data_IF_679456714710
#
_entry.id   IF_679456714710
#
_cell.length_a   1.000
_cell.length_b   1.000
_cell.length_c   1.000
_cell.angle_alpha   90.00
_cell.angle_beta   90.00
_cell.angle_gamma   90.00
#
_symmetry.space_group_name_H-M   'P 1'
#
loop_
_entity.id
_entity.type
_entity.pdbx_description
1 polymer ?
#
# COMPACT_ATOMS: atom_id res chain seq x y z
N UNK A 1 -4.52 19.78 1.02
CA UNK A 1 -4.89 19.03 0.70
C UNK A 1 -5.78 19.24 -0.89
N UNK A 2 -6.83 20.36 -0.87
CA UNK A 2 -7.58 20.54 -2.18
C UNK A 2 -6.33 20.14 -3.17
N UNK A 3 -5.37 21.15 -3.26
CA UNK A 3 -4.78 20.52 -4.48
C UNK A 3 -4.36 19.09 -5.30
N UNK A 4 -4.88 17.73 -4.03
CA UNK A 4 -4.62 16.32 -4.59
C UNK A 4 -6.19 15.77 -3.99
N UNK A 5 -6.95 16.79 -3.90
CA UNK A 5 -8.44 16.51 -4.01
C UNK A 5 -8.65 15.16 -4.69
N UNK A 6 -8.69 15.83 -6.03
CA UNK A 6 -9.26 14.75 -7.26
C UNK A 6 -8.09 13.92 -7.35
N UNK A 7 -7.19 13.73 -7.53
CA UNK A 7 -6.39 12.93 -7.68
C UNK A 7 -6.69 11.71 -6.79
N UNK A 8 -6.67 11.90 -5.41
CA UNK A 8 -6.76 11.18 -4.08
C UNK A 8 -8.14 10.26 -4.43
N UNK A 9 -9.65 11.62 -4.96
CA UNK A 9 -10.83 10.77 -5.13
C UNK A 9 -10.42 9.77 -6.38
N UNK A 10 -9.57 9.78 -7.31
CA UNK A 10 -9.93 9.25 -8.31
C UNK A 10 -9.23 7.71 -7.89
N UNK A 11 -8.30 8.01 -7.07
CA UNK A 11 -7.15 6.44 -6.49
C UNK A 11 -8.39 5.36 -5.53
N UNK A 12 -8.83 6.48 -4.34
CA UNK A 12 -10.23 5.82 -3.84
C UNK A 12 -11.53 5.35 -4.75
N UNK A 13 -11.31 5.62 -6.08
CA UNK A 13 -12.74 5.64 -6.81
C UNK A 13 -12.80 4.32 -7.27
N UNK A 14 -11.06 4.13 -7.93
CA UNK A 14 -10.67 2.86 -8.56
C UNK A 14 -10.89 1.66 -7.20
N UNK A 15 -9.90 2.23 -6.07
CA UNK A 15 -9.73 1.05 -4.91
C UNK A 15 -11.16 0.51 -4.43
N UNK A 16 -12.36 1.39 -4.71
CA UNK A 16 -13.61 0.52 -4.51
C UNK A 16 -14.32 -0.26 -5.53
N UNK A 17 -13.77 0.26 -7.05
CA UNK A 17 -14.15 -0.32 -8.01
C UNK A 17 -13.54 -2.15 -7.96
N UNK A 18 -11.84 -1.99 -7.77
CA UNK A 18 -11.42 -3.07 -7.91
C UNK A 18 -12.01 -4.02 -6.29
N UNK A 19 -12.66 -3.18 -5.44
CA UNK A 19 -13.07 -4.23 -4.40
C UNK A 19 -14.52 -4.68 -4.38
N UNK A 20 -15.22 -4.28 -5.26
CA UNK A 20 -16.66 -4.67 -6.44
C UNK A 20 -16.12 -5.47 -7.03
N UNK A 21 -15.21 -5.44 -8.18
CA UNK A 21 -14.45 -6.72 -9.41
C UNK A 21 -14.09 -7.65 -8.45
N UNK A 22 -13.82 -7.88 -7.82
CA UNK A 22 -12.58 -8.54 -6.57
C UNK A 22 -13.93 -10.23 -6.85
N UNK A 23 -14.97 -10.07 -6.02
CA UNK A 23 -16.25 -11.06 -6.31
C UNK A 23 -16.27 -11.64 -7.80
N UNK A 24 -15.81 -10.87 -8.72
CA UNK A 24 -16.36 -11.81 -10.40
C UNK A 24 -15.03 -12.02 -10.88
N UNK A 25 -13.78 -11.55 -10.77
CA UNK A 25 -13.00 -11.49 -11.99
C UNK A 25 -11.74 -12.30 -11.11
N UNK A 26 -11.71 -12.30 -9.45
CA UNK A 26 -10.50 -12.74 -8.82
C UNK A 26 -9.48 -11.60 -8.25
N UNK A 27 -8.01 -11.76 -8.38
CA UNK A 27 -7.28 -10.74 -8.09
C UNK A 27 -7.10 -10.17 -9.49
N UNK A 28 -7.45 -8.91 -8.62
CA UNK A 28 -6.41 -7.70 -9.83
C UNK A 28 -5.57 -6.68 -9.14
N UNK A 29 -4.69 -6.57 -9.95
CA UNK A 29 -4.04 -5.21 -9.77
C UNK A 29 -4.39 -3.85 -10.94
N UNK A 30 -4.77 -2.67 -10.57
CA UNK A 30 -5.25 -1.47 -11.46
C UNK A 30 -3.21 -0.78 -11.08
N UNK A 31 -2.75 -0.37 -12.27
CA UNK A 31 -1.85 0.48 -12.09
C UNK A 31 -1.75 2.12 -11.91
N UNK A 32 -1.99 2.83 -11.62
CA UNK A 32 -2.32 4.35 -11.18
C UNK A 32 -1.33 5.38 -11.42
N UNK A 33 0.39 4.97 -11.46
CA UNK A 33 1.25 5.76 -11.73
C UNK A 33 2.21 4.90 -11.96
N UNK A 34 3.11 5.93 -12.71
CA UNK A 34 3.97 5.12 -13.58
C UNK A 34 5.14 5.74 -14.25
N UNK A 35 6.48 5.36 -14.55
CA UNK A 35 6.96 6.52 -15.55
C UNK A 35 7.31 5.60 -16.57
N UNK A 36 6.39 5.06 -17.25
CA UNK A 36 6.92 3.73 -18.00
C UNK A 36 5.37 3.73 -18.91
N UNK A 37 5.39 3.60 -20.54
CA UNK A 37 4.67 3.27 -21.48
C UNK A 37 4.93 1.27 -22.11
N UNK A 38 5.54 0.66 -21.42
CA UNK A 38 5.97 -0.57 -21.88
C UNK A 38 5.46 -1.73 -20.85
N UNK A 39 4.71 -2.53 -21.44
CA UNK A 39 4.09 -3.67 -20.51
C UNK A 39 5.01 -5.16 -20.88
N UNK A 40 6.61 -4.57 -21.45
CA UNK A 40 7.59 -5.78 -21.84
C UNK A 40 8.97 -5.56 -21.37
N UNK A 41 8.65 -6.44 -19.79
CA UNK A 41 9.42 -6.81 -19.15
C UNK A 41 10.06 -8.30 -18.66
N UNK A 42 11.52 -8.56 -18.79
CA UNK A 42 11.65 -9.74 -18.60
C UNK A 42 11.69 -10.54 -17.13
N UNK A 43 11.77 -9.19 -16.36
CA UNK A 43 11.70 -8.89 -14.80
C UNK A 43 10.93 -8.16 -13.83
N UNK A 44 10.59 -8.35 -13.09
CA UNK A 44 9.87 -7.06 -12.26
C UNK A 44 10.15 -7.49 -10.75
N UNK A 45 10.59 -6.54 -10.14
CA UNK A 45 10.70 -6.39 -8.91
C UNK A 45 9.48 -5.79 -7.75
N UNK A 46 8.68 -6.66 -7.10
CA UNK A 46 7.42 -6.53 -6.90
C UNK A 46 7.96 -6.34 -4.78
N UNK A 47 7.45 -5.07 -4.90
CA UNK A 47 7.44 -4.29 -3.20
C UNK A 47 6.17 -3.93 -2.60
N UNK A 48 5.86 -5.05 -1.84
CA UNK A 48 3.99 -4.32 -1.67
C UNK A 48 4.08 -4.04 0.47
N UNK A 49 3.34 -3.18 0.27
CA UNK A 49 2.79 -2.59 1.94
C UNK A 49 2.11 -1.81 1.96
N UNK A 50 1.70 -1.03 3.27
CA UNK A 50 1.08 -0.30 3.53
C UNK A 50 1.45 1.59 2.78
N UNK A 51 2.73 1.68 3.36
CA UNK A 51 3.34 2.67 2.52
C UNK A 51 2.95 4.40 3.12
N UNK A 52 2.70 3.72 4.31
CA UNK A 52 2.11 4.93 5.49
C UNK A 52 2.78 5.65 6.32
N UNK A 53 3.62 6.38 6.43
CA UNK A 53 3.97 6.99 5.15
C UNK A 53 5.13 5.98 4.40
N UNK A 54 5.79 6.35 3.62
CA UNK A 54 7.18 5.66 2.87
C UNK A 54 8.05 5.58 3.69
N UNK A 55 9.16 5.50 3.63
CA UNK A 55 10.43 5.46 4.71
C UNK A 55 11.80 5.05 3.96
N UNK A 56 13.23 5.69 4.42
CA UNK A 56 13.23 5.50 4.11
C UNK A 56 14.43 4.47 3.55
N UNK A 57 13.91 3.23 4.40
CA UNK A 57 13.84 1.84 4.53
C UNK A 57 13.73 1.10 3.80
N UNK A 58 12.39 1.57 2.91
CA UNK A 58 11.80 0.85 1.38
C UNK A 58 12.57 1.44 0.74
N UNK A 59 13.19 2.99 0.68
CA UNK A 59 14.34 3.25 -0.62
C UNK A 59 15.18 2.48 -0.59
N UNK A 60 16.30 2.56 0.32
CA UNK A 60 17.77 1.43 0.58
C UNK A 60 17.30 -0.44 0.00
N UNK A 61 15.80 -0.31 0.70
CA UNK A 61 15.65 -2.19 0.46
C UNK A 61 15.39 -2.15 -1.19
N UNK A 62 14.59 -1.04 -1.43
CA UNK A 62 14.38 -0.87 -2.99
C UNK A 62 16.10 -1.07 -4.08
N UNK A 63 16.90 0.66 -3.52
CA UNK A 63 18.36 0.39 -4.44
C UNK A 63 18.43 -0.90 -4.22
N UNK A 64 18.98 -1.90 -3.53
CA UNK A 64 19.82 -2.91 -3.05
C UNK A 64 19.33 -3.64 -4.10
N UNK A 65 17.73 -3.84 -3.69
CA UNK A 65 17.13 -4.62 -4.92
C UNK A 65 17.66 -4.89 -5.92
N UNK A 66 17.36 -3.72 -6.79
CA UNK A 66 17.69 -2.75 -8.46
C UNK A 66 19.30 -3.51 -8.60
N UNK A 67 20.02 -2.76 -7.62
CA UNK A 67 21.45 -3.09 -7.75
C UNK A 67 21.82 -4.45 -7.94
N UNK A 68 21.63 -5.35 -7.42
CA UNK A 68 21.61 -7.12 -7.01
C UNK A 68 20.72 -7.45 -8.78
N UNK A 69 20.03 -7.26 -8.83
CA UNK A 69 19.30 -7.98 -9.84
C UNK A 69 20.06 -7.34 -11.31
N UNK A 70 20.20 -5.98 -11.18
CA UNK A 70 21.08 -5.67 -12.26
C UNK A 70 22.45 -5.77 -12.71
N UNK A 71 22.82 -6.81 -11.68
CA UNK A 71 24.26 -7.39 -11.61
C UNK A 71 24.57 -8.64 -12.07
N UNK A 72 23.32 -9.57 -11.81
CA UNK A 72 23.03 -11.03 -11.85
C UNK A 72 22.13 -10.91 -13.20
N UNK A 73 21.60 -9.85 -13.72
CA UNK A 73 20.81 -9.98 -15.23
C UNK A 73 21.39 -8.28 -15.86
N UNK A 74 22.69 -8.33 -16.43
CA UNK A 74 22.84 -6.92 -16.79
C UNK A 74 22.25 -7.07 -18.26
N UNK A 75 21.70 -7.88 -19.04
CA UNK A 75 20.74 -7.76 -20.02
C UNK A 75 19.02 -7.51 -19.92
N UNK A 76 19.06 -7.83 -19.35
CA UNK A 76 16.94 -7.81 -18.82
C UNK A 76 16.85 -6.61 -18.34
N UNK A 77 15.53 -6.77 -19.16
CA UNK A 77 14.49 -5.17 -18.58
C UNK A 77 13.85 -5.53 -17.40
N UNK A 78 14.48 -5.07 -16.45
CA UNK A 78 13.95 -4.70 -14.92
C UNK A 78 13.12 -3.74 -14.68
N UNK A 79 11.94 -3.89 -14.30
CA UNK A 79 11.20 -2.89 -13.54
C UNK A 79 11.04 -3.10 -12.09
N UNK A 80 10.17 -2.10 -11.75
CA UNK A 80 9.64 -2.13 -10.24
C UNK A 80 8.46 -2.13 -10.21
N UNK A 81 7.89 -2.94 -9.45
CA UNK A 81 6.45 -2.42 -8.98
C UNK A 81 6.15 -1.79 -7.64
N UNK A 82 5.83 -1.01 -6.97
CA UNK A 82 4.93 -0.58 -5.55
C UNK A 82 3.94 -1.21 -5.34
N UNK A 83 3.56 -2.24 -4.74
CA UNK A 83 1.60 -2.25 -4.47
C UNK A 83 1.20 -1.75 -3.25
N UNK A 84 0.03 -1.42 -3.10
CA UNK A 84 -0.75 -0.98 -2.06
C UNK A 84 -1.84 -2.48 -1.89
N UNK A 85 -1.84 -3.20 -1.31
CA UNK A 85 -2.95 -3.80 -1.38
C UNK A 85 -3.94 -3.59 -0.45
N UNK A 86 -5.65 -3.33 -1.30
CA UNK A 86 -6.72 -3.42 -0.09
C UNK A 86 -6.68 -3.92 1.32
N UNK A 87 -6.54 -5.10 0.94
CA UNK A 87 -6.53 -5.75 2.45
C UNK A 87 -5.53 -5.68 3.80
N UNK A 88 -4.41 -4.93 2.93
CA UNK A 88 -3.78 -4.07 4.33
C UNK A 88 -4.43 -2.65 4.48
N UNK A 89 -5.03 -2.48 3.72
CA UNK A 89 -5.41 -1.07 3.92
C UNK A 89 -7.00 -0.97 4.87
N UNK A 90 -7.34 -1.90 4.76
CA UNK A 90 -8.67 -2.37 5.43
C UNK A 90 -8.49 -2.47 6.69
N UNK A 91 -7.33 -2.85 7.54
CA UNK A 91 -6.69 -2.90 8.77
C UNK A 91 -6.95 -1.85 9.54
N UNK A 92 -6.83 -0.58 8.77
CA UNK A 92 -6.65 0.73 9.53
C UNK A 92 -7.66 1.26 9.96
N UNK A 93 -8.26 0.67 11.25
CA UNK A 93 -9.56 0.62 12.17
C UNK A 93 -9.24 2.11 13.55
N UNK A 94 -8.09 2.77 12.64
CA UNK A 94 -8.52 3.84 13.27
C UNK A 94 -7.39 4.71 12.52
N UNK A 95 -8.51 5.40 11.46
CA UNK A 95 -8.65 6.18 10.44
C UNK A 95 -7.91 7.94 11.09
N UNK A 96 -7.81 7.76 12.36
CA UNK A 96 -7.13 8.79 13.37
C UNK A 96 -5.61 8.86 12.42
N UNK A 97 -5.09 7.91 12.52
CA UNK A 97 -3.62 7.80 12.46
C UNK A 97 -3.17 7.14 10.91
N UNK A 98 -4.35 7.04 10.02
CA UNK A 98 -3.82 6.50 8.86
C UNK A 98 -4.34 7.81 7.64
N UNK A 99 -3.39 7.33 6.07
CA UNK A 99 -3.80 8.31 5.39
C UNK A 99 -4.25 7.73 4.25
N UNK A 100 -5.25 8.72 3.53
CA UNK A 100 -6.32 7.68 2.11
C UNK A 100 -5.31 7.69 1.15
N UNK A 101 -5.73 6.64 0.40
CA UNK A 101 -5.04 5.35 -0.14
C UNK A 101 -4.05 6.75 -1.67
N UNK A 102 -5.08 7.43 -1.87
CA UNK A 102 -4.45 8.32 -2.55
C UNK A 102 -3.41 9.65 -2.51
N UNK A 103 -3.39 9.46 -0.97
CA UNK A 103 -2.44 10.15 -0.49
C UNK A 103 -1.36 9.93 -0.51
N UNK A 104 -1.46 8.45 0.08
CA UNK A 104 -0.08 6.97 -0.07
C UNK A 104 0.37 7.14 -1.33
N UNK A 105 -0.16 6.94 -2.62
CA UNK A 105 0.18 7.01 -3.79
C UNK A 105 0.91 8.57 -4.34
N UNK A 106 0.52 9.55 -3.98
CA UNK A 106 1.20 11.19 -4.04
C UNK A 106 2.70 10.78 -3.53
N UNK A 107 2.67 10.41 -2.18
CA UNK A 107 3.95 10.27 -1.53
C UNK A 107 4.73 9.57 -1.87
N UNK A 108 4.28 7.94 -2.72
CA UNK A 108 4.93 6.87 -3.39
C UNK A 108 5.30 7.49 -4.93
N UNK A 109 4.92 8.23 -5.55
CA UNK A 109 5.14 9.13 -6.73
C UNK A 109 5.75 9.84 -6.31
N UNK A 110 6.13 10.94 -5.55
CA UNK A 110 7.07 11.84 -4.82
C UNK A 110 8.29 11.29 -4.39
N UNK A 111 8.11 10.21 -3.96
CA UNK A 111 9.54 9.36 -3.52
C UNK A 111 10.23 8.59 -4.39
N UNK A 112 9.85 8.23 -5.61
CA UNK A 112 10.17 7.27 -6.63
C UNK A 112 10.94 8.46 -7.52
N UNK A 113 10.20 9.11 -8.07
CA UNK A 113 10.33 10.40 -8.76
C UNK A 113 11.71 11.07 -8.60
N UNK A 114 12.06 11.09 -7.40
CA UNK A 114 13.07 11.78 -6.75
C UNK A 114 14.17 10.80 -6.41
N UNK A 115 13.79 9.39 -6.31
CA UNK A 115 15.04 8.95 -6.37
C UNK A 115 15.50 8.40 -7.75
N UNK A 116 16.70 8.35 -7.76
CA UNK A 116 17.44 8.20 -8.95
C UNK A 116 17.60 6.59 -9.05
N UNK A 117 16.35 5.89 -9.40
CA UNK A 117 15.94 4.52 -9.95
C UNK A 117 16.86 4.78 -11.37
N UNK A 118 17.50 3.35 -11.45
CA UNK A 118 18.11 3.27 -12.98
C UNK A 118 17.31 2.43 -13.77
N UNK A 119 15.77 1.97 -13.03
CA UNK A 119 14.79 0.98 -13.93
C UNK A 119 13.46 1.70 -13.92
N UNK A 120 12.61 1.67 -14.90
CA UNK A 120 11.60 1.65 -14.76
C UNK A 120 10.55 1.56 -13.50
N UNK A 121 9.53 2.11 -13.00
CA UNK A 121 8.79 1.74 -12.13
C UNK A 121 7.20 2.14 -11.97
N UNK A 122 6.51 1.62 -11.06
CA UNK A 122 5.10 1.84 -11.01
C UNK A 122 4.48 1.16 -9.55
N UNK A 123 2.88 2.07 -9.89
CA UNK A 123 2.64 1.99 -8.23
C UNK A 123 1.29 1.58 -8.50
N UNK A 124 0.91 0.41 -7.76
CA UNK A 124 -0.37 -0.60 -8.23
C UNK A 124 -1.15 -0.34 -6.99
N UNK A 125 -2.64 -0.66 -7.45
CA UNK A 125 -3.36 -1.25 -6.58
C UNK A 125 -3.69 -2.39 -6.62
N UNK A 126 -3.73 -3.14 -5.61
CA UNK A 126 -4.29 -4.76 -5.35
C UNK A 126 -5.16 -5.14 -4.76
N UNK A 127 -6.40 -5.73 -5.10
CA UNK A 127 -7.89 -6.28 -4.04
C UNK A 127 -7.26 -7.14 -3.43
N UNK A 128 -6.20 -7.86 -3.89
CA UNK A 128 -5.58 -9.13 -3.04
C UNK A 128 -4.26 -8.73 -2.12
N UNK A 129 -3.96 -9.38 -1.10
CA UNK A 129 -2.66 -9.25 -0.10
C UNK A 129 -2.29 -10.68 -0.09
N UNK A 130 -2.25 -11.59 -0.78
CA UNK A 130 -1.66 -13.12 -1.07
C UNK A 130 -0.84 -12.46 -1.94
N UNK A 131 0.23 -13.19 -1.68
CA UNK A 131 1.32 -13.39 -2.65
C UNK A 131 0.87 -14.05 -3.57
N UNK A 132 0.35 -15.65 -3.54
CA UNK A 132 0.23 -16.09 -4.38
C UNK A 132 -0.80 -15.56 -5.54
N UNK A 133 -2.03 -14.92 -5.17
CA UNK A 133 -2.99 -14.55 -5.67
C UNK A 133 -2.38 -12.98 -6.48
N UNK A 134 -1.68 -12.08 -5.87
CA UNK A 134 -0.36 -11.49 -6.96
C UNK A 134 -0.13 -11.61 -7.72
N UNK A 135 0.29 -12.86 -7.86
CA UNK A 135 1.14 -13.85 -9.08
C UNK A 135 0.42 -13.94 -10.19
N UNK A 136 -0.51 -14.08 -9.85
CA UNK A 136 -1.93 -14.50 -10.89
C UNK A 136 -2.06 -13.09 -11.49
N UNK A 137 -2.38 -11.91 -10.52
CA UNK A 137 -2.66 -10.96 -10.96
C UNK A 137 -1.65 -10.12 -11.90
N UNK A 138 -0.16 -10.34 -11.77
CA UNK A 138 0.83 -9.42 -12.34
C UNK A 138 1.26 -10.61 -13.61
N UNK A 139 0.44 -11.43 -13.56
CA UNK A 139 0.97 -12.50 -14.90
C UNK A 139 -0.17 -11.84 -15.45
N UNK A 140 -1.23 -11.82 -15.30
CA UNK A 140 -2.47 -11.37 -16.13
C UNK A 140 -2.58 -9.64 -16.65
N UNK A 141 -1.86 -9.42 -15.89
CA UNK A 141 -1.31 -7.90 -16.35
C UNK A 141 -0.23 -7.46 -17.13
N UNK A 142 0.78 -8.29 -16.72
CA UNK A 142 2.24 -8.24 -17.75
C UNK A 142 2.61 -9.28 -18.27
N UNK A 143 1.44 -9.91 -19.40
CA UNK A 143 1.72 -11.34 -20.00
C UNK A 143 2.28 -11.70 -20.55
N UNK A 144 3.67 -10.96 -20.94
CA UNK A 144 4.94 -10.88 -21.51
C UNK A 144 6.28 -11.47 -20.33
N UNK A 145 6.04 -11.50 -19.07
CA UNK A 145 6.36 -11.36 -17.92
C UNK A 145 7.21 -12.83 -17.59
N UNK A 146 8.57 -13.09 -17.71
CA UNK A 146 9.16 -14.24 -17.59
C UNK A 146 9.52 -14.49 -16.14
N UNK A 147 9.89 -13.43 -15.40
CA UNK A 147 9.27 -13.68 -13.77
C UNK A 147 9.28 -12.47 -13.08
N UNK A 148 8.66 -12.79 -11.71
CA UNK A 148 8.61 -11.52 -10.62
C UNK A 148 9.82 -12.57 -9.28
N UNK A 149 9.73 -11.03 -8.89
CA UNK A 149 10.37 -11.30 -7.40
C UNK A 149 10.07 -10.15 -6.56
N UNK A 150 9.43 -10.73 -5.18
CA UNK A 150 8.81 -9.95 -3.90
C UNK A 150 9.95 -9.61 -3.34
N UNK A 151 10.13 -8.05 -2.95
CA UNK A 151 10.67 -7.41 -2.25
C UNK A 151 9.91 -7.79 -0.91
N UNK A 152 10.46 -7.90 0.21
CA UNK A 152 9.80 -7.60 1.62
C UNK A 152 10.96 -7.95 3.17
N UNK A 153 10.38 -7.40 4.04
CA UNK A 153 10.92 -7.80 5.42
C UNK A 153 10.51 -9.15 5.86
N UNK A 154 12.07 -9.63 6.95
CA UNK A 154 11.66 -11.20 7.48
C UNK A 154 10.23 -11.79 7.81
N UNK A 155 9.77 -10.27 8.69
CA UNK A 155 8.11 -10.51 9.51
C UNK A 155 7.34 -10.63 8.48
N UNK A 156 7.61 -9.90 7.05
CA UNK A 156 6.44 -10.59 5.83
C UNK A 156 7.02 -12.00 5.22
N UNK A 157 7.56 -11.96 5.14
CA UNK A 157 8.26 -13.68 4.69
C UNK A 157 7.88 -14.67 5.96
N UNK A 158 7.83 -14.69 6.91
CA UNK A 158 7.15 -15.45 7.70
C UNK A 158 5.86 -15.89 7.30
N UNK A 159 5.09 -14.66 7.35
CA UNK A 159 3.36 -14.88 7.01
C UNK A 159 3.46 -15.99 5.90
N UNK A 160 4.49 -16.16 4.85
CA UNK A 160 3.78 -16.93 3.74
C UNK A 160 3.89 -18.62 4.13
N UNK A 161 4.21 -18.51 5.86
CA UNK A 161 4.32 -19.62 6.26
C UNK A 161 3.22 -20.14 7.08
N UNK A 162 2.73 -19.26 7.55
CA UNK A 162 1.11 -19.37 8.08
C UNK A 162 0.25 -19.53 7.41
N UNK A 163 -0.47 -20.74 7.50
CA UNK A 163 -1.74 -21.63 7.53
C UNK A 163 -2.88 -20.67 7.51
N UNK A 164 -2.93 -19.80 8.30
CA UNK A 164 -4.59 -18.73 8.27
C UNK A 164 -4.47 -17.83 7.32
N UNK A 165 -3.51 -17.46 6.46
CA UNK A 165 -3.57 -16.84 5.50
C UNK A 165 -3.72 -17.80 4.13
N UNK A 166 -4.24 -18.68 4.43
CA UNK A 166 -4.89 -19.79 3.22
C UNK A 166 -5.70 -20.70 3.39
N UNK A 167 -6.39 -21.17 1.89
CA UNK A 167 -7.86 -21.98 2.20
C UNK A 167 -7.55 -23.26 1.98
N UNK A 168 -6.23 -23.82 1.45
CA UNK A 168 -5.52 -25.14 1.57
C UNK A 168 -4.77 -25.20 2.25
N UNK A 169 -4.27 -26.68 3.09
CA UNK A 169 -2.93 -26.90 3.79
C UNK A 169 -1.66 -26.39 2.90
N UNK A 170 -0.87 -25.68 3.85
CA UNK A 170 0.60 -25.12 3.83
C UNK A 170 1.07 -26.00 2.83
N UNK A 171 1.47 -27.56 2.49
CA UNK A 171 2.25 -28.19 2.33
C UNK A 171 1.32 -27.92 0.60
N UNK A 172 0.16 -27.72 0.58
CA UNK A 172 -0.08 -28.31 -1.34
C UNK A 172 -0.33 -26.54 -1.58
N UNK A 173 0.13 -25.39 -0.87
CA UNK A 173 0.81 -24.13 -1.51
C UNK A 173 1.89 -23.73 -1.54
N UNK A 174 2.76 -24.24 -0.44
CA UNK A 174 4.20 -23.80 -0.71
C UNK A 174 4.73 -23.99 -2.05
N UNK A 175 4.57 -25.47 -2.99
CA UNK A 175 4.61 -25.42 -4.53
C UNK A 175 4.89 -23.89 -5.21
N UNK A 176 3.69 -23.88 -4.92
CA UNK A 176 2.89 -22.52 -5.72
C UNK A 176 3.76 -21.06 -5.31
N UNK A 177 3.74 -20.92 -3.78
CA UNK A 177 4.72 -19.82 -3.36
C UNK A 177 6.37 -19.37 -3.87
N UNK A 178 6.80 -20.53 -3.88
CA UNK A 178 8.50 -20.32 -4.32
C UNK A 178 8.65 -20.92 -5.93
N UNK A 179 7.69 -20.42 -6.70
CA UNK A 179 7.82 -20.46 -8.09
C UNK A 179 7.92 -19.27 -8.73
N UNK A 180 8.34 -17.98 -7.81
CA UNK A 180 8.90 -16.53 -7.59
C UNK A 180 10.06 -16.77 -6.71
N UNK A 181 10.71 -15.37 -7.00
CA UNK A 181 11.99 -14.93 -6.71
C UNK A 181 11.45 -14.19 -4.81
N UNK A 182 12.13 -14.01 -4.22
CA UNK A 182 12.26 -13.06 -2.84
C UNK A 182 13.61 -12.75 -2.42
N UNK A 183 13.43 -11.41 -2.50
CA UNK A 183 14.31 -10.61 -1.86
C UNK A 183 13.98 -10.37 -0.59
N UNK A 184 14.89 -11.40 0.66
CA UNK A 184 14.47 -11.09 2.34
C UNK A 184 15.07 -9.77 2.51
N UNK A 185 14.17 -9.23 3.05
CA UNK A 185 15.50 -8.36 4.21
C UNK A 185 15.46 -8.34 5.52
N UNK A 186 16.78 -7.72 6.01
CA UNK A 186 16.97 -8.70 7.91
C UNK A 186 16.31 -7.47 8.41
N UNK A 187 15.55 -7.69 9.62
CA UNK A 187 14.78 -7.00 10.44
C UNK A 187 15.01 -7.57 12.11
N UNK A 188 15.24 -6.43 12.86
CA UNK A 188 15.33 -7.02 14.39
C UNK A 188 16.17 -7.86 14.71
N UNK A 189 15.91 -9.02 15.11
CA UNK A 189 17.15 -9.82 16.15
C UNK A 189 17.71 -11.13 14.26
N UNK A 190 17.32 -10.68 13.22
CA UNK A 190 17.95 -11.29 12.16
C UNK A 190 18.58 -10.17 11.13
N UNK A 191 19.83 -10.10 11.76
CA UNK A 191 20.68 -9.09 10.77
C UNK A 191 21.46 -9.13 9.78
N UNK A 192 22.36 -10.96 9.96
CA UNK A 192 22.74 -11.25 8.77
C UNK A 192 22.14 -12.24 8.27
N UNK A 193 23.11 -13.10 7.32
CA UNK A 193 22.92 -14.24 6.59
C UNK A 193 22.73 -15.72 8.06
N UNK A 194 24.02 -15.67 8.68
CA UNK A 194 23.95 -16.79 9.50
C UNK A 194 22.72 -17.06 10.49
N UNK A 195 22.39 -15.66 10.84
CA UNK A 195 20.86 -15.22 11.76
C UNK A 195 19.38 -15.91 10.27
N UNK A 196 19.41 -15.46 9.31
CA UNK A 196 18.19 -16.07 8.48
C UNK A 196 18.63 -17.43 8.50
N UNK A 197 19.76 -17.76 8.01
CA UNK A 197 19.97 -19.53 8.00
C UNK A 197 19.46 -20.18 8.98
N UNK A 198 19.77 -20.14 10.33
CA UNK A 198 19.72 -20.20 11.71
C UNK A 198 17.49 -20.37 11.60
N UNK A 199 17.11 -19.20 11.12
CA UNK A 199 15.63 -18.98 10.95
C UNK A 199 14.88 -20.26 10.16
N UNK A 200 15.50 -20.11 8.79
CA UNK A 200 15.49 -20.93 7.89
C UNK A 200 15.31 -22.29 8.59
N UNK A 201 16.35 -22.77 9.62
CA UNK A 201 16.33 -24.24 10.13
C UNK A 201 15.53 -24.15 10.87
N UNK A 202 15.13 -23.03 11.61
CA UNK A 202 14.07 -23.28 12.75
C UNK A 202 12.63 -23.64 11.84
N UNK A 203 12.13 -23.87 10.92
CA UNK A 203 11.11 -23.50 10.66
C UNK A 203 10.46 -25.24 10.10
N UNK A 204 9.19 -26.08 10.47
CA UNK A 204 9.10 -26.85 10.05
C UNK A 204 9.54 -27.28 8.77
N UNK A 205 9.87 -28.82 9.16
CA UNK A 205 10.85 -29.21 7.95
C UNK A 205 9.68 -29.41 6.76
N UNK A 206 8.41 -29.26 6.42
CA UNK A 206 8.07 -28.74 4.81
C UNK A 206 8.13 -27.30 4.77
N UNK A 207 8.41 -26.52 5.17
CA UNK A 207 8.80 -25.50 4.97
C UNK A 207 10.23 -25.38 4.06
N UNK A 208 10.84 -26.13 5.29
CA UNK A 208 12.31 -26.00 5.10
C UNK A 208 12.47 -27.11 3.61
N UNK A 209 11.66 -28.09 3.29
CA UNK A 209 11.90 -28.76 2.10
C UNK A 209 11.23 -28.41 0.76
N UNK A 210 10.48 -26.90 1.20
CA UNK A 210 10.20 -26.48 -0.13
C UNK A 210 10.94 -24.85 -0.65
N UNK A 211 11.23 -24.52 0.74
CA UNK A 211 12.78 -23.75 0.30
C UNK A 211 14.26 -24.22 -0.14
N UNK A 212 14.79 -25.40 0.27
CA UNK A 212 15.53 -25.97 -0.08
C UNK A 212 15.50 -26.56 -1.39
N UNK A 213 14.26 -26.82 -2.28
CA UNK A 213 13.87 -26.74 -3.64
C UNK A 213 14.01 -25.77 -4.24
N UNK A 214 14.48 -24.90 -3.86
CA UNK A 214 14.46 -23.56 -4.61
C UNK A 214 15.86 -22.09 -4.47
N UNK A 215 16.44 -21.97 -5.46
CA UNK A 215 17.33 -21.01 -5.17
C UNK A 215 16.92 -19.38 -5.11
N UNK A 216 15.39 -19.88 -5.07
CA UNK A 216 14.93 -18.19 -5.65
C UNK A 216 14.96 -17.41 -4.06
N UNK A 217 15.58 -17.51 -2.95
CA UNK A 217 15.44 -16.93 -2.05
C UNK A 217 16.91 -16.11 -1.46
N UNK A 218 16.98 -14.84 -1.75
CA UNK A 218 18.32 -14.04 -1.97
C UNK A 218 17.84 -13.24 -0.42
N UNK A 219 18.90 -13.51 1.04
CA UNK A 219 18.69 -12.76 1.64
C UNK A 219 20.03 -11.47 1.51
N UNK A 220 19.17 -10.29 2.24
CA UNK A 220 19.56 -8.92 1.79
C UNK A 220 19.95 -8.41 3.25
N UNK A 221 21.02 -7.97 4.00
CA UNK A 221 21.18 -7.35 5.02
C UNK A 221 21.04 -5.60 4.84
N UNK A 222 20.20 -5.13 5.64
CA UNK A 222 19.60 -3.71 6.02
C UNK A 222 20.81 -3.61 6.47
N UNK A 223 21.39 -1.70 6.34
CA UNK A 223 22.00 -1.32 7.20
C UNK A 223 20.75 -1.01 8.51
N UNK A 224 22.19 -1.14 9.79
CA UNK A 224 21.44 -0.99 11.26
C UNK A 224 20.40 -0.24 11.53
N UNK A 225 20.49 1.30 10.73
CA UNK A 225 19.94 2.12 11.20
C UNK A 225 18.61 1.73 10.26
N UNK A 226 18.35 1.54 9.46
CA UNK A 226 16.84 1.20 8.55
C UNK A 226 16.05 -0.47 9.00
N UNK A 227 16.97 -1.17 9.85
CA UNK A 227 16.36 -2.52 10.54
C UNK A 227 15.20 -2.19 11.71
N UNK A 228 15.29 -0.87 12.43
CA UNK A 228 14.08 -0.85 13.31
C UNK A 228 13.50 -0.10 12.85
N UNK A 229 13.01 0.45 11.95
CA UNK A 229 12.27 2.09 11.34
C UNK A 229 10.85 0.89 11.12
N UNK A 230 9.37 1.78 11.05
CA UNK A 230 8.54 1.22 11.15
C UNK A 230 7.40 2.57 10.63
N UNK A 231 6.85 2.48 9.75
CA UNK A 231 5.65 3.55 9.51
C UNK A 231 4.61 3.91 10.93
N UNK A 232 4.32 2.65 11.70
CA UNK A 232 3.98 3.00 12.97
C UNK A 232 4.57 3.69 13.81
N UNK A 233 6.02 3.71 14.27
CA UNK A 233 6.59 4.87 14.77
C UNK A 233 6.70 6.12 13.85
N UNK A 234 6.38 6.32 13.02
CA UNK A 234 6.96 7.60 12.23
C UNK A 234 5.54 8.19 12.56
N UNK A 235 4.12 7.75 12.34
CA UNK A 235 2.60 8.24 12.75
C UNK A 235 2.74 8.41 14.05
N UNK A 236 2.96 7.38 15.22
CA UNK A 236 2.82 7.99 16.19
C UNK A 236 3.70 9.12 16.53
N UNK A 237 4.67 9.29 15.79
CA UNK A 237 5.73 10.69 16.24
C UNK A 237 5.44 12.24 15.44
N UNK A 238 4.74 11.73 14.72
CA UNK A 238 3.99 13.00 13.41
C UNK A 238 2.75 13.08 14.62
N UNK A 239 1.80 12.00 15.33
CA UNK A 239 0.62 12.27 15.43
C UNK A 239 1.00 13.21 17.36
N UNK A 240 1.51 13.68 17.91
CA UNK A 240 2.36 14.05 19.03
C UNK A 240 3.09 15.64 18.61
N UNK A 241 2.84 15.97 17.45
CA UNK A 241 3.66 17.15 16.83
C UNK A 241 5.01 17.29 17.62
N UNK A 242 5.70 16.20 17.56
CA UNK A 242 6.70 16.04 18.17
C UNK A 242 8.01 16.87 17.23
N UNK A 243 8.59 17.92 17.32
CA UNK A 243 9.29 18.70 15.98
C UNK A 243 10.89 18.00 15.95
N UNK A 244 10.55 16.25 15.97
CA UNK A 244 11.62 15.81 15.95
C UNK A 244 12.43 15.56 14.54
N UNK A 245 13.29 15.08 13.93
CA UNK A 245 13.72 14.91 12.73
C UNK A 245 13.39 13.74 12.76
N UNK A 246 12.76 13.44 11.96
CA UNK A 246 11.94 11.95 11.87
C UNK A 246 13.08 11.40 10.63
N UNK A 247 14.61 10.89 11.46
CA UNK A 247 15.36 10.67 9.95
C UNK A 247 14.89 9.48 8.87
N UNK A 248 13.77 8.96 9.24
CA UNK A 248 13.53 8.00 8.69
C UNK A 248 12.43 8.30 7.55
N UNK A 249 12.37 9.58 6.93
CA UNK A 249 11.43 10.17 6.15
C UNK A 249 12.61 11.22 5.12
N UNK A 250 11.95 10.72 4.05
CA UNK A 250 12.84 11.66 3.01
C UNK A 250 12.31 13.40 3.04
N UNK A 251 12.52 14.25 2.49
CA UNK A 251 12.47 15.52 3.60
C UNK A 251 11.29 16.18 2.62
N UNK A 252 11.55 15.23 1.45
CA UNK A 252 10.09 15.92 0.58
C UNK A 252 8.41 14.80 0.92
N UNK A 253 8.57 13.81 1.08
CA UNK A 253 7.60 12.86 2.06
C UNK A 253 7.39 14.14 3.21
N UNK A 254 8.40 14.52 4.49
CA UNK A 254 8.01 15.11 5.29
C UNK A 254 7.34 16.36 4.96
N UNK A 255 7.71 17.01 4.04
CA UNK A 255 7.02 18.13 3.65
C UNK A 255 6.01 18.12 3.41
N UNK A 256 5.92 16.93 2.07
CA UNK A 256 4.44 16.64 2.01
C UNK A 256 2.92 16.31 2.54
N UNK A 257 3.82 15.46 4.22
CA UNK A 257 2.99 15.50 5.18
C UNK A 257 2.85 16.80 6.39
N UNK A 258 3.59 17.81 6.22
CA UNK A 258 3.59 18.44 6.61
C UNK A 258 2.26 19.80 5.89
N UNK A 259 2.59 19.95 4.96
CA UNK A 259 1.68 20.82 3.80
C UNK A 259 0.14 19.99 3.90
N UNK A 260 0.15 18.87 3.81
CA UNK A 260 -1.16 18.12 3.65
C UNK A 260 -1.71 17.76 5.23
N UNK A 261 -1.54 18.34 6.15
CA UNK A 261 -1.69 17.99 8.05
C UNK A 261 -1.76 16.46 7.74
N UNK A 262 -1.00 15.73 7.52
CA UNK A 262 -1.25 14.03 7.42
C UNK A 262 -0.77 13.74 8.67
N UNK A 263 -1.39 12.48 9.60
CA UNK A 263 -1.56 12.03 10.84
C UNK A 263 -1.79 13.06 11.84
N UNK A 264 -2.15 14.45 11.44
CA UNK A 264 -2.20 15.25 13.02
C UNK A 264 -3.67 14.99 13.28
N UNK A 265 -3.79 15.22 14.60
CA UNK A 265 -5.01 15.14 15.45
C UNK A 265 -6.04 16.38 14.98
N UNK A 266 -6.11 17.00 14.05
CA UNK A 266 -7.07 17.96 13.15
C UNK A 266 -8.03 17.44 12.88
N UNK A 267 -9.24 17.74 13.59
CA UNK A 267 -10.57 17.37 13.04
C UNK A 267 -10.87 17.54 11.63
N UNK A 268 -10.80 18.52 11.63
CA UNK A 268 -11.12 19.38 10.10
C UNK A 268 -10.52 17.97 8.91
N UNK A 269 -9.16 17.64 9.34
CA UNK A 269 -8.86 16.87 8.32
C UNK A 269 -8.99 15.57 8.07
N UNK A 270 -9.04 14.81 9.35
CA UNK A 270 -9.90 14.03 10.01
C UNK A 270 -10.99 13.46 9.26
N UNK A 271 -12.07 14.51 9.25
CA UNK A 271 -13.32 14.84 8.35
C UNK A 271 -13.57 14.71 6.98
N UNK A 272 -12.45 15.50 6.34
CA UNK A 272 -12.35 15.74 5.14
C UNK A 272 -12.17 14.03 4.42
N UNK A 273 -11.13 13.72 5.36
CA UNK A 273 -10.36 11.83 4.83
C UNK A 273 -11.80 10.99 5.12
N UNK A 274 -12.31 10.64 6.21
CA UNK A 274 -14.07 10.18 6.26
C UNK A 274 -14.54 10.29 4.87
N UNK A 275 -15.15 11.57 4.83
CA UNK A 275 -16.33 12.24 3.62
C UNK A 275 -15.49 11.99 2.20
N UNK A 276 -14.29 12.03 2.00
CA UNK A 276 -13.79 11.42 1.21
C UNK A 276 -13.56 9.97 0.31
N UNK A 277 -13.42 8.98 1.60
CA UNK A 277 -13.56 7.40 1.45
C UNK A 277 -15.28 7.01 1.64
N UNK A 278 -15.74 7.57 2.34
CA UNK A 278 -17.52 7.42 2.64
C UNK A 278 -18.30 7.68 0.95
N UNK A 279 -18.00 8.93 0.95
CA UNK A 279 -18.72 9.58 -0.62
C UNK A 279 -18.68 8.69 -1.66
N UNK A 280 -16.99 8.71 -1.75
CA UNK A 280 -16.71 7.61 -2.67
C UNK A 280 -17.62 6.32 -2.66
N UNK A 281 -17.17 5.57 -2.12
CA UNK A 281 -18.50 4.46 -1.76
C UNK A 281 -19.73 4.41 -1.73
N UNK A 282 -20.20 5.94 -1.37
CA UNK A 282 -22.00 5.69 -1.69
C UNK A 282 -21.94 5.76 -3.04
N UNK A 283 -21.47 7.29 -3.98
CA UNK A 283 -21.66 7.25 -5.16
C UNK A 283 -21.37 6.54 -6.25
N UNK A 284 -20.45 5.83 -5.80
CA UNK A 284 -20.65 4.38 -6.67
C UNK A 284 -21.54 3.32 -6.53
N UNK A 285 -21.92 3.16 -5.59
CA UNK A 285 -22.94 2.18 -4.90
C UNK A 285 -24.41 3.01 -5.78
N UNK A 286 -24.81 4.19 -6.12
CA UNK A 286 -25.68 5.18 -6.89
C UNK A 286 -25.23 4.99 -8.28
N UNK A 287 -24.14 4.62 -8.52
CA UNK A 287 -24.15 4.63 -10.44
C UNK A 287 -23.53 6.11 -10.59
N UNK A 288 -23.19 6.63 -10.03
CA UNK A 288 -22.45 8.11 -10.03
C UNK A 288 -20.96 8.29 -11.08
N UNK A 289 -21.28 8.73 -12.40
CA UNK A 289 -19.51 8.41 -12.78
C UNK A 289 -18.25 8.99 -11.97
N UNK A 290 -17.29 8.53 -12.51
CA UNK A 290 -15.89 9.05 -11.73
C UNK A 290 -15.49 10.80 -11.70
N UNK A 291 -15.85 11.22 -12.76
CA UNK A 291 -15.87 13.08 -12.82
C UNK A 291 -16.60 13.34 -12.01
N UNK A 292 -18.26 13.50 -12.04
CA UNK A 292 -19.14 13.62 -11.52
C UNK A 292 -19.05 13.45 -9.44
N UNK A 293 -18.46 12.58 -9.60
CA UNK A 293 -17.83 12.03 -7.99
C UNK A 293 -17.08 13.30 -7.45
N UNK A 294 -16.00 13.34 -8.50
CA UNK A 294 -14.86 14.32 -7.46
C UNK A 294 -15.83 15.48 -7.58
N UNK A 295 -16.08 16.38 -8.33
CA UNK A 295 -17.08 17.23 -8.68
C UNK A 295 -18.08 17.37 -7.20
N UNK A 296 -19.01 16.45 -6.89
CA UNK A 296 -19.52 16.44 -5.92
C UNK A 296 -19.09 16.34 -4.29
N UNK A 297 -17.90 15.78 -3.80
CA UNK A 297 -17.08 15.95 -3.11
C UNK A 297 -16.13 16.84 -3.09
N UNK A 298 -15.93 17.34 -4.17
CA UNK A 298 -14.93 18.83 -4.10
C UNK A 298 -16.12 19.79 -3.70
N UNK A 299 -17.34 19.74 -4.40
CA UNK A 299 -18.64 21.00 -3.82
C UNK A 299 -18.39 21.04 -2.04
N UNK A 300 -19.15 19.73 -1.89
CA UNK A 300 -19.68 19.33 -0.84
C UNK A 300 -18.37 20.08 0.54
N UNK A 301 -16.95 19.61 0.18
CA UNK A 301 -15.86 19.74 1.42
C UNK A 301 -15.73 21.34 1.10
N UNK A 302 -15.66 21.87 0.02
CA UNK A 302 -15.18 23.10 0.04
C UNK A 302 -16.85 24.17 0.41
N UNK A 303 -17.61 24.06 0.63
CA UNK A 303 -19.15 24.49 1.51
C UNK A 303 -18.81 24.54 2.66
N UNK A 304 -18.69 22.68 3.39
CA UNK A 304 -18.99 22.11 4.34
C UNK A 304 -18.00 21.88 5.53
N UNK A 305 -16.79 21.86 4.90
CA UNK A 305 -15.56 21.03 4.85
C UNK A 305 -15.06 21.80 6.54
N UNK A 306 -15.35 23.34 7.15
CA UNK A 306 -14.67 24.02 8.10
C UNK A 306 -16.39 24.11 8.86
N UNK A 307 -17.82 23.31 8.76
CA UNK A 307 -18.97 23.61 9.77
C UNK A 307 -18.71 22.58 11.35
N UNK A 308 -18.38 22.68 11.64
CA UNK A 308 -18.12 22.38 13.21
C UNK A 308 -19.41 21.37 13.47
N UNK A 309 -20.50 21.97 13.15
CA UNK A 309 -21.77 21.22 13.24
C UNK A 309 -21.35 19.57 12.73
N UNK A 310 -20.99 19.77 11.79
CA UNK A 310 -21.13 18.81 10.44
C UNK A 310 -20.03 17.73 10.70
N UNK A 311 -18.18 18.46 11.45
CA UNK A 311 -17.57 18.04 11.77
C UNK A 311 -17.75 17.18 12.77
N UNK A 312 -18.36 17.49 14.03
CA UNK A 312 -18.33 16.92 15.35
C UNK A 312 -19.51 15.38 15.13
N UNK A 313 -20.21 16.05 14.22
CA UNK A 313 -21.70 15.01 13.72
C UNK A 313 -20.97 13.58 13.25
N UNK A 314 -19.79 13.91 11.91
CA UNK A 314 -18.91 13.06 11.40
C UNK A 314 -18.12 12.36 12.60
N UNK A 315 -17.27 13.26 13.69
CA UNK A 315 -16.89 12.24 13.93
C UNK A 315 -17.62 11.63 15.04
N UNK A 316 -18.44 12.32 15.90
CA UNK A 316 -19.19 11.23 16.95
C UNK A 316 -19.79 9.79 16.81
N UNK A 317 -20.10 9.92 15.15
CA UNK A 317 -20.61 8.88 14.60
C UNK A 317 -19.32 7.75 14.16
N UNK A 318 -18.36 8.18 14.11
CA UNK A 318 -17.06 7.50 13.59
C UNK A 318 -16.49 6.95 14.41
N UNK A 319 -16.53 7.94 15.97
CA UNK A 319 -16.13 7.36 17.57
C UNK A 319 -16.82 5.92 17.43
N UNK A 320 -18.07 5.77 17.30
CA UNK A 320 -18.78 4.63 18.10
C UNK A 320 -18.59 3.36 17.34
N UNK A 321 -17.29 3.01 16.03
CA UNK A 321 -17.23 2.15 15.50
C UNK A 321 -17.91 2.00 14.60
N UNK A 322 -19.39 2.55 14.44
CA UNK A 322 -20.63 1.78 13.75
C UNK A 322 -20.60 2.11 12.41
N UNK A 323 -19.56 1.95 11.55
CA UNK A 323 -19.78 2.21 9.89
C UNK A 323 -21.11 2.19 9.10
N UNK A 324 -22.36 1.80 9.70
CA UNK A 324 -22.93 1.80 8.91
C UNK A 324 -23.91 2.95 9.14
N UNK A 325 -24.13 3.38 10.62
CA UNK A 325 -24.87 4.68 10.98
C UNK A 325 -23.81 5.72 10.11
N UNK A 326 -22.51 5.93 10.16
CA UNK A 326 -21.86 6.67 9.93
C UNK A 326 -22.19 7.02 7.89
N UNK A 327 -22.31 5.85 7.18
CA UNK A 327 -22.51 5.71 5.93
C UNK A 327 -24.06 6.44 5.71
N UNK A 328 -24.57 5.43 6.51
CA UNK A 328 -25.83 6.34 6.06
C UNK A 328 -26.18 7.79 6.50
N UNK A 329 -25.63 8.38 7.41
CA UNK A 329 -25.57 9.56 7.60
C UNK A 329 -24.78 10.72 6.48
N UNK A 330 -23.90 10.18 5.81
CA UNK A 330 -22.64 11.10 4.63
C UNK A 330 -24.21 10.65 3.55
N UNK A 331 -25.10 9.38 3.27
CA UNK A 331 -26.21 9.32 2.58
C UNK A 331 -27.21 10.58 3.22
N UNK A 332 -27.57 10.94 3.83
CA UNK A 332 -28.60 11.94 4.41
C UNK A 332 -28.03 12.78 4.22
N UNK A 333 -26.41 13.55 4.71
CA UNK A 333 -25.66 14.75 3.84
C UNK A 333 -25.96 15.04 2.44
N UNK A 334 -25.64 14.10 1.44
CA UNK A 334 -25.55 13.48 0.02
C UNK A 334 -26.65 14.41 -0.46
N UNK A 335 -27.98 13.73 0.25
CA UNK A 335 -29.56 14.24 0.26
C UNK A 335 -29.37 15.69 0.40
N UNK A 336 -29.31 16.14 1.44
CA UNK A 336 -29.91 17.40 2.40
C UNK A 336 -29.17 18.69 1.25
N UNK A 337 -27.86 18.30 0.83
CA UNK A 337 -27.68 19.45 -0.41
C UNK A 337 -27.62 19.18 -1.54
N UNK A 338 -28.83 18.26 -1.81
CA UNK A 338 -29.39 17.78 -3.37
C UNK A 338 -28.10 17.19 -4.45
N UNK A 339 -27.18 16.41 -3.68
CA UNK A 339 -26.24 16.63 -4.57
C UNK A 339 -26.36 14.74 -4.96
N UNK A 340 -27.45 14.38 -4.47
CA UNK A 340 -27.95 12.78 -4.98
C UNK A 340 -29.60 12.32 -4.55
N UNK A 341 -30.15 11.96 -5.75
CA UNK A 341 -31.64 12.07 -5.41
C UNK A 341 -32.28 10.81 -4.02
#
# INVERSE_FOLDING_TARGET
MEKYLKSTIEVEWIAQKLLQDFKTQGPLIHIVRGNTDSNHYDHILVIQGSFDPPLLSHTELINQSISLYQKQLPNAKVALMVLLSLSHVEKETDLFIHSLLGLRVEMLESLLSQTDLSVPWMIGISNSGRYIDLTVAIKRLLQKLSKNTYIMGIDVFDKLFQGVYYSKPLRDILPEIFQTDYIVAGRGDIVDIDDFLFYINSLPSESQNAIKETDNIIFLPLQKKFQFESSTKVRKQLSLDQSIEISSLNSQTLLFIHKNHLYSKNPSIIVIQIIVQIFVRILLKEGVDRNKCSDIIHNFISKNGNDKKIQTRILSEYRVKNNLFLEKRCYELLKEHSLIN
#
